data_IF_787811647787
#
_entry.id   IF_787811647787
#
_cell.length_a   1.000
_cell.length_b   1.000
_cell.length_c   1.000
_cell.angle_alpha   90.00
_cell.angle_beta   90.00
_cell.angle_gamma   90.00
#
_symmetry.space_group_name_H-M   'P 1'
#
loop_
_entity.id
_entity.type
_entity.pdbx_description
1 polymer ?
#
# COMPACT_ATOMS: atom_id res chain seq x y z
N UNK A 1 -5.37 4.43 13.25
CA UNK A 1 -5.02 3.58 12.72
C UNK A 1 -7.01 3.08 12.33
N UNK A 2 -7.05 2.87 10.81
CA UNK A 2 -7.91 2.62 10.18
C UNK A 2 -8.95 1.72 10.83
N UNK A 3 -9.06 0.97 12.15
CA UNK A 3 -10.36 0.50 12.77
C UNK A 3 -10.55 1.41 13.67
N UNK A 4 -9.40 1.81 14.33
CA UNK A 4 -10.30 2.67 15.45
C UNK A 4 -10.67 4.13 15.05
N UNK A 5 -10.44 4.32 14.20
CA UNK A 5 -11.64 5.73 13.19
C UNK A 5 -12.58 5.24 12.62
N UNK A 6 -12.45 4.16 11.98
CA UNK A 6 -13.80 3.73 11.75
C UNK A 6 -15.25 3.22 13.09
N UNK A 7 -14.69 3.17 14.31
CA UNK A 7 -15.76 3.49 15.22
C UNK A 7 -15.19 4.21 16.25
N UNK A 8 -14.73 5.72 15.83
CA UNK A 8 -14.68 7.01 16.74
C UNK A 8 -14.37 6.61 18.31
N UNK A 9 -13.70 5.80 18.23
CA UNK A 9 -12.63 5.09 19.66
C UNK A 9 -11.68 6.02 19.93
N UNK A 10 -11.93 6.71 21.36
CA UNK A 10 -11.11 8.02 21.60
C UNK A 10 -9.76 7.08 22.44
N UNK A 11 -9.02 6.63 22.53
CA UNK A 11 -7.98 5.98 22.39
C UNK A 11 -7.23 7.41 24.07
N UNK A 12 -7.28 6.20 25.03
CA UNK A 12 -7.03 7.20 26.21
C UNK A 12 -5.43 7.43 26.66
N UNK A 13 -6.07 8.58 26.74
CA UNK A 13 -3.78 9.37 27.32
C UNK A 13 -3.06 8.50 27.62
N UNK A 14 -3.52 7.72 28.64
CA UNK A 14 -2.57 6.77 29.40
C UNK A 14 -1.64 5.30 28.51
N UNK A 15 -2.77 5.63 26.79
CA UNK A 15 -2.28 4.22 26.02
C UNK A 15 -0.70 4.85 25.44
N UNK A 16 0.42 4.18 24.97
CA UNK A 16 1.30 4.44 24.39
C UNK A 16 1.11 4.48 22.65
N UNK A 17 0.02 3.99 22.44
CA UNK A 17 0.03 4.19 20.94
C UNK A 17 -1.39 6.03 20.98
N UNK A 18 -1.06 6.46 22.31
CA UNK A 18 -2.25 7.86 21.97
C UNK A 18 -1.12 8.78 21.09
N UNK A 19 -1.95 9.52 20.16
CA UNK A 19 -1.35 10.45 19.05
C UNK A 19 -0.58 11.38 19.46
N UNK A 20 -0.87 11.84 20.78
CA UNK A 20 -0.22 12.83 21.85
C UNK A 20 1.23 12.40 22.40
N UNK A 21 1.24 11.04 22.49
CA UNK A 21 2.12 10.42 23.46
C UNK A 21 3.32 10.19 22.18
N UNK A 22 3.36 9.98 21.22
CA UNK A 22 4.35 10.13 20.25
C UNK A 22 5.30 11.49 20.04
N UNK A 23 6.52 10.57 20.77
CA UNK A 23 7.66 11.78 20.54
C UNK A 23 7.98 12.30 19.56
N UNK A 24 7.82 11.59 18.14
CA UNK A 24 8.15 12.30 16.86
C UNK A 24 7.04 13.04 16.18
N UNK A 25 6.02 12.50 16.72
CA UNK A 25 4.53 13.50 16.10
C UNK A 25 4.68 14.62 15.57
N UNK A 26 5.39 15.19 16.14
CA UNK A 26 5.33 16.85 15.67
C UNK A 26 6.19 16.87 14.89
N UNK A 27 7.45 16.12 14.29
CA UNK A 27 8.52 16.37 13.40
C UNK A 27 7.87 15.47 12.39
N UNK A 28 6.81 14.45 12.49
CA UNK A 28 6.42 14.00 11.39
C UNK A 28 5.35 14.82 10.57
N UNK A 29 4.34 15.97 11.30
CA UNK A 29 3.80 16.66 10.61
C UNK A 29 4.39 17.89 10.28
N UNK A 30 5.72 17.65 10.44
CA UNK A 30 6.43 18.92 9.58
C UNK A 30 7.55 18.33 8.90
N UNK A 31 7.06 17.50 8.05
CA UNK A 31 7.54 16.73 6.85
C UNK A 31 6.53 17.34 5.85
N UNK A 32 7.30 18.00 4.68
CA UNK A 32 6.36 18.35 3.80
C UNK A 32 6.80 17.38 2.47
N UNK A 33 6.72 17.37 1.70
CA UNK A 33 6.55 16.44 0.68
C UNK A 33 5.98 17.68 -0.15
N UNK A 34 6.78 18.34 -1.07
CA UNK A 34 6.97 18.92 -2.23
C UNK A 34 6.54 18.60 -3.74
N UNK A 35 7.59 17.19 -3.98
CA UNK A 35 7.89 17.22 -5.40
C UNK A 35 8.55 15.74 -5.36
N UNK A 36 9.12 14.58 -5.74
CA UNK A 36 8.92 13.48 -6.24
C UNK A 36 10.47 13.47 -5.15
N UNK A 37 11.41 14.44 -5.93
CA UNK A 37 12.90 14.56 -5.05
C UNK A 37 12.84 15.97 -4.32
N UNK A 38 11.89 16.69 -3.63
CA UNK A 38 11.45 17.72 -2.97
C UNK A 38 10.86 17.62 -1.91
N UNK A 39 11.93 17.27 -0.49
CA UNK A 39 10.94 17.46 0.78
C UNK A 39 11.42 19.04 1.66
N UNK A 40 10.71 19.31 2.07
CA UNK A 40 10.81 20.45 3.05
C UNK A 40 10.71 20.26 4.73
N UNK A 41 11.47 21.14 5.20
CA UNK A 41 11.11 21.33 6.43
C UNK A 41 9.99 22.21 7.16
N UNK A 42 9.29 22.09 7.74
CA UNK A 42 7.81 22.67 8.21
C UNK A 42 8.05 23.94 9.23
N UNK A 43 9.31 23.95 10.28
CA UNK A 43 9.68 24.35 11.18
C UNK A 43 11.02 25.66 10.53
N UNK A 44 11.49 25.24 9.65
CA UNK A 44 12.86 26.21 9.20
C UNK A 44 12.63 26.57 7.27
N UNK A 45 11.80 25.95 6.82
CA UNK A 45 11.13 25.84 5.04
C UNK A 45 12.51 25.54 4.40
N UNK A 46 13.68 24.80 5.03
CA UNK A 46 14.50 24.66 4.25
C UNK A 46 14.35 22.97 3.37
N UNK A 47 14.47 23.01 1.98
CA UNK A 47 14.51 22.15 1.10
C UNK A 47 15.76 21.20 0.58
N UNK A 48 15.20 19.79 0.84
CA UNK A 48 16.29 18.47 0.82
C UNK A 48 15.67 17.75 -0.24
N UNK A 49 16.36 16.65 -0.71
CA UNK A 49 16.40 15.89 -2.11
C UNK A 49 15.78 14.92 -1.56
N UNK A 50 16.23 14.49 -0.66
CA UNK A 50 15.28 13.32 -0.09
C UNK A 50 15.24 12.95 1.39
N UNK A 51 13.95 12.30 1.97
CA UNK A 51 13.40 12.33 3.24
C UNK A 51 14.39 12.54 4.26
N UNK A 52 15.28 11.27 4.41
CA UNK A 52 16.25 10.69 5.05
C UNK A 52 17.27 12.02 5.71
N UNK A 53 17.25 13.03 4.51
CA UNK A 53 18.47 14.22 4.76
C UNK A 53 17.58 15.35 5.57
N UNK A 54 16.05 15.05 5.42
CA UNK A 54 15.10 15.39 6.44
C UNK A 54 15.37 15.40 7.59
N UNK A 55 15.14 14.47 7.59
CA UNK A 55 15.43 13.52 9.53
C UNK A 55 16.33 13.58 9.94
N UNK A 56 17.35 13.80 9.40
CA UNK A 56 18.97 13.95 9.75
C UNK A 56 19.10 15.38 9.97
N UNK A 57 18.14 16.25 9.54
CA UNK A 57 17.93 17.67 9.63
C UNK A 57 17.04 18.06 11.04
N UNK A 58 16.09 17.24 11.50
CA UNK A 58 15.50 17.10 12.07
C UNK A 58 16.57 16.78 13.30
N UNK A 59 17.11 15.84 13.28
CA UNK A 59 17.86 15.51 14.58
C UNK A 59 18.85 16.00 15.22
N UNK A 60 19.54 17.05 13.98
CA UNK A 60 20.72 17.74 13.87
C UNK A 60 20.54 19.20 14.84
N UNK A 61 18.96 19.67 14.12
CA UNK A 61 18.56 21.52 14.27
C UNK A 61 17.77 21.46 15.26
N UNK A 62 16.40 20.61 15.30
CA UNK A 62 14.89 20.35 15.87
C UNK A 62 14.97 19.59 16.92
N UNK A 63 16.08 18.80 17.15
CA UNK A 63 16.30 17.51 18.38
C UNK A 63 15.62 18.22 19.56
N UNK A 64 15.84 19.54 19.95
CA UNK A 64 15.47 20.12 21.04
C UNK A 64 13.26 20.81 21.33
N UNK A 65 13.24 20.39 20.09
CA UNK A 65 11.57 20.58 20.06
C UNK A 65 10.94 19.21 20.48
N UNK A 66 11.92 18.10 20.56
CA UNK A 66 11.42 16.82 21.02
C UNK A 66 10.86 16.76 22.65
N UNK A 67 9.46 16.34 22.35
CA UNK A 67 8.96 16.00 24.18
C UNK A 67 9.67 15.21 24.48
N UNK A 68 10.92 15.26 25.14
CA UNK A 68 11.49 13.80 25.57
C UNK A 68 11.22 13.42 27.27
N UNK A 69 10.42 14.37 27.64
CA UNK A 69 10.18 14.04 29.15
C UNK A 69 8.70 13.45 29.02
N UNK A 70 7.86 13.65 28.46
CA UNK A 70 6.42 12.71 28.18
C UNK A 70 6.28 11.74 27.12
N UNK A 71 6.84 12.05 25.97
CA UNK A 71 6.79 11.58 24.57
C UNK A 71 7.72 9.99 25.23
N UNK A 72 6.52 9.07 24.04
CA UNK A 72 7.00 8.05 23.88
C UNK A 72 7.64 7.74 22.81
N UNK A 73 8.71 6.77 22.92
CA UNK A 73 9.26 6.31 21.29
C UNK A 73 8.22 5.22 20.86
N UNK A 74 7.47 5.33 19.80
CA UNK A 74 6.99 4.16 19.32
C UNK A 74 8.00 2.65 18.72
N UNK A 75 8.64 3.21 18.57
CA UNK A 75 10.15 2.23 18.12
C UNK A 75 10.10 0.98 19.20
N UNK A 76 9.80 1.57 20.37
CA UNK A 76 10.19 0.29 21.43
C UNK A 76 8.68 -0.78 21.49
N UNK A 77 7.47 -0.42 20.71
CA UNK A 77 6.70 -1.01 20.70
C UNK A 77 6.82 -2.33 19.30
N UNK A 78 7.85 -1.95 18.43
CA UNK A 78 8.03 -2.50 17.15
C UNK A 78 8.35 -3.95 17.03
N UNK A 79 8.39 -4.54 17.88
CA UNK A 79 8.89 -5.84 18.60
C UNK A 79 7.35 -6.85 18.78
N UNK A 80 6.26 -5.99 19.45
CA UNK A 80 5.46 -6.84 19.79
C UNK A 80 4.29 -5.69 18.56
N UNK A 81 4.48 -5.26 17.77
CA UNK A 81 3.72 -4.54 16.59
C UNK A 81 4.13 -5.32 15.32
N UNK A 82 5.28 -6.25 15.20
CA UNK A 82 5.56 -6.56 13.64
C UNK A 82 6.39 -5.76 12.81
N UNK A 83 6.83 -4.72 13.05
CA UNK A 83 7.08 -4.00 12.42
C UNK A 83 8.23 -3.72 11.12
N UNK A 84 9.23 -4.99 11.38
CA UNK A 84 10.06 -5.61 11.02
C UNK A 84 9.45 -6.33 9.72
N UNK A 85 8.23 -6.56 10.19
CA UNK A 85 7.77 -7.39 8.37
C UNK A 85 6.77 -6.61 7.73
N UNK A 86 6.89 -4.86 8.39
CA UNK A 86 5.99 -3.91 7.01
C UNK A 86 7.77 -3.49 6.60
N UNK A 87 8.12 -3.11 7.34
CA UNK A 87 9.99 -2.30 6.74
C UNK A 87 10.85 -3.15 6.03
N UNK A 88 10.62 -4.33 6.48
CA UNK A 88 11.80 -5.02 6.08
C UNK A 88 11.37 -6.39 5.41
N UNK A 89 10.67 -6.72 3.83
CA UNK A 89 10.56 -8.09 3.65
C UNK A 89 11.50 -8.89 3.34
N UNK A 90 12.90 -8.78 3.55
CA UNK A 90 13.59 -9.87 3.59
C UNK A 90 13.67 -10.14 5.21
N UNK A 91 12.54 -10.99 5.59
CA UNK A 91 13.01 -11.56 6.91
C UNK A 91 14.26 -12.63 7.17
N UNK A 92 15.44 -12.00 7.34
CA UNK A 92 16.20 -12.76 8.09
C UNK A 92 15.25 -14.46 8.73
N UNK A 93 16.37 -15.33 7.74
CA UNK A 93 15.67 -16.60 8.95
C UNK A 93 16.46 -16.96 9.78
N UNK A 94 16.06 -16.01 10.57
CA UNK A 94 17.00 -16.32 12.39
C UNK A 94 16.26 -16.92 12.98
N UNK A 95 16.53 -18.23 13.34
CA UNK A 95 16.42 -19.06 14.57
C UNK A 95 15.03 -18.72 15.32
N UNK A 96 14.18 -19.23 15.89
CA UNK A 96 12.88 -18.40 16.29
C UNK A 96 13.56 -18.76 18.09
N UNK A 97 13.82 -16.95 18.96
CA UNK A 97 13.46 -17.20 20.16
C UNK A 97 12.64 -17.19 20.92
N UNK A 98 12.64 -18.28 21.37
CA UNK A 98 11.04 -18.04 22.47
C UNK A 98 10.87 -17.19 23.80
N UNK A 99 12.40 -17.06 24.07
CA UNK A 99 11.75 -15.76 25.27
C UNK A 99 11.55 -14.17 24.71
N UNK A 100 12.25 -14.25 23.46
CA UNK A 100 11.69 -12.64 23.05
C UNK A 100 10.53 -12.37 22.31
N UNK A 101 10.00 -13.91 22.09
CA UNK A 101 8.39 -13.93 21.30
C UNK A 101 7.68 -13.67 22.87
N UNK A 102 7.39 -14.49 23.47
CA UNK A 102 7.10 -14.49 25.02
C UNK A 102 7.01 -13.02 25.42
N UNK A 103 8.28 -12.51 25.47
CA UNK A 103 7.96 -11.06 25.93
C UNK A 103 7.19 -10.10 25.03
N UNK A 104 7.82 -10.31 23.59
CA UNK A 104 6.97 -9.23 22.81
C UNK A 104 5.35 -9.62 22.77
N UNK A 105 4.85 -10.82 22.72
CA UNK A 105 3.91 -11.35 23.38
C UNK A 105 2.81 -10.29 24.37
N UNK A 106 3.41 -10.74 25.35
CA UNK A 106 3.58 -9.85 27.03
C UNK A 106 3.52 -8.27 27.25
N UNK A 107 4.02 -7.70 26.15
CA UNK A 107 4.31 -6.46 25.91
C UNK A 107 3.15 -6.22 25.09
N UNK A 108 2.48 -6.88 23.84
CA UNK A 108 1.42 -6.56 23.16
C UNK A 108 0.26 -6.85 23.98
N UNK A 109 -0.35 -7.57 24.96
CA UNK A 109 -0.97 -7.76 25.48
C UNK A 109 -1.37 -6.83 26.35
N UNK A 110 -0.03 -6.22 26.99
CA UNK A 110 -0.09 -5.14 27.97
C UNK A 110 -0.68 -4.02 27.38
N UNK A 111 -0.03 -3.81 26.04
CA UNK A 111 -0.61 -2.53 25.36
C UNK A 111 -2.12 -2.47 24.85
N UNK A 112 -2.60 -3.48 24.59
CA UNK A 112 -4.05 -4.24 24.01
C UNK A 112 -5.34 -3.80 25.69
N UNK A 113 -4.60 -4.05 26.83
CA UNK A 113 -5.04 -3.68 27.83
C UNK A 113 -5.47 -2.17 28.13
N UNK A 114 -4.03 -1.53 28.37
CA UNK A 114 -4.12 -0.36 28.51
C UNK A 114 -5.04 0.85 27.48
N UNK A 115 -4.93 0.50 26.11
CA UNK A 115 -5.21 1.00 25.21
C UNK A 115 -6.76 0.75 24.63
N UNK A 116 -7.33 -0.83 25.18
CA UNK A 116 -8.78 -0.78 24.74
C UNK A 116 -9.13 -1.77 26.13
N UNK A 117 -9.20 -1.32 27.12
CA UNK A 117 -9.86 -2.08 28.00
C UNK A 117 -11.06 -2.35 28.02
N UNK A 118 -11.30 -3.30 28.47
CA UNK A 118 -12.84 -4.19 28.08
C UNK A 118 -14.11 -3.98 28.95
N UNK A 119 -13.52 -2.74 30.18
CA UNK A 119 -14.64 -2.24 30.99
C UNK A 119 -15.14 -0.83 30.86
N UNK A 120 -14.34 -0.73 29.26
CA UNK A 120 -14.72 0.76 29.27
C UNK A 120 -15.97 0.89 28.07
N UNK A 121 -16.59 -0.41 27.65
CA UNK A 121 -17.76 -0.99 26.64
C UNK A 121 -17.65 -1.49 25.79
N UNK A 122 -19.00 -1.46 24.94
CA UNK A 122 -18.99 -2.61 24.07
C UNK A 122 -17.64 -2.26 23.07
N UNK A 123 -17.52 -1.54 22.09
CA UNK A 123 -16.73 -0.69 21.52
C UNK A 123 -15.23 -1.03 21.54
N UNK A 124 -14.80 -0.60 23.29
CA UNK A 124 -13.28 -0.87 23.24
C UNK A 124 -13.34 -2.59 23.72
N UNK A 125 -14.16 -3.32 23.92
CA UNK A 125 -13.96 -5.07 24.06
C UNK A 125 -13.64 -5.40 22.92
N UNK A 126 -14.71 -4.96 21.79
CA UNK A 126 -14.02 -5.48 20.67
C UNK A 126 -12.95 -4.64 19.71
N UNK A 127 -12.48 -3.50 20.15
CA UNK A 127 -11.40 -3.50 19.49
C UNK A 127 -9.94 -3.86 20.51
N UNK A 128 -10.67 -4.65 21.72
CA UNK A 128 -9.30 -5.08 22.63
C UNK A 128 -9.12 -6.79 21.81
N UNK A 129 -10.22 -7.15 21.67
CA UNK A 129 -10.26 -8.58 20.71
C UNK A 129 -9.87 -8.55 19.64
N UNK A 130 -10.05 -8.02 18.79
CA UNK A 130 -9.87 -6.95 17.06
C UNK A 130 -8.04 -7.27 17.10
N UNK A 131 -7.37 -7.08 18.04
CA UNK A 131 -6.07 -6.09 18.49
C UNK A 131 -5.34 -7.28 18.66
N UNK A 132 -5.82 -8.22 20.06
CA UNK A 132 -4.82 -9.51 20.01
C UNK A 132 -4.78 -10.33 18.90
N UNK A 133 -5.95 -11.04 18.48
CA UNK A 133 -6.25 -11.58 17.44
C UNK A 133 -5.51 -11.04 16.17
N UNK A 134 -5.18 -9.74 15.86
CA UNK A 134 -4.66 -9.27 15.06
C UNK A 134 -3.40 -9.08 14.85
N UNK A 135 -2.53 -8.68 15.55
CA UNK A 135 -1.18 -8.30 16.42
C UNK A 135 -0.45 -9.74 17.49
N UNK A 136 -1.07 -9.63 18.77
CA UNK A 136 -0.65 -10.47 19.53
C UNK A 136 -0.74 -12.25 19.38
N UNK A 137 -1.50 -12.43 18.99
CA UNK A 137 -1.51 -13.91 18.41
C UNK A 137 -0.68 -14.86 17.47
N UNK A 138 -0.01 -13.40 16.52
CA UNK A 138 1.09 -13.64 16.09
C UNK A 138 2.52 -14.01 16.35
N UNK A 139 2.67 -13.87 17.50
CA UNK A 139 3.64 -13.89 18.66
C UNK A 139 3.39 -15.27 18.92
N UNK A 140 3.96 -16.37 17.91
CA UNK A 140 3.97 -17.75 18.34
C UNK A 140 5.50 -18.19 17.57
N UNK A 141 6.46 -19.15 17.72
CA UNK A 141 7.32 -19.57 16.73
C UNK A 141 6.59 -20.75 16.21
N UNK A 142 6.01 -20.58 14.88
CA UNK A 142 5.90 -21.12 13.99
C UNK A 142 7.04 -21.85 12.92
N UNK A 143 6.73 -23.32 12.26
CA UNK A 143 7.94 -23.64 11.92
C UNK A 143 7.28 -22.88 10.27
N UNK A 144 6.62 -22.09 9.76
CA UNK A 144 6.44 -21.28 8.70
C UNK A 144 5.82 -19.53 9.40
N UNK A 145 6.70 -18.40 9.14
CA UNK A 145 5.78 -17.51 9.96
C UNK A 145 4.97 -16.74 8.84
N UNK A 146 3.79 -16.38 9.26
CA UNK A 146 2.75 -15.75 8.92
C UNK A 146 2.80 -14.66 10.25
N UNK A 147 2.86 -13.87 10.24
CA UNK A 147 2.34 -12.82 11.78
C UNK A 147 1.36 -12.07 11.26
N UNK A 148 0.02 -11.99 9.83
CA UNK A 148 -0.66 -11.42 10.03
C UNK A 148 -2.12 -12.92 9.16
N UNK A 149 -2.34 -13.39 10.01
CA UNK A 149 -3.64 -14.31 9.51
C UNK A 149 -4.64 -13.39 8.92
N UNK A 150 -5.01 -12.97 8.01
CA UNK A 150 -6.19 -12.57 7.43
C UNK A 150 -6.49 -11.05 7.48
N UNK A 151 -6.18 -10.30 6.81
CA UNK A 151 -6.53 -8.79 6.39
C UNK A 151 -5.82 -7.53 5.66
N UNK A 152 -4.74 -8.16 5.63
CA UNK A 152 -4.00 -7.02 4.40
C UNK A 152 -4.83 -6.90 2.85
N UNK A 153 -5.43 -5.61 2.75
CA UNK A 153 -6.37 -5.37 1.33
C UNK A 153 -5.44 -5.36 0.07
N UNK A 154 -5.82 -6.60 -0.24
CA UNK A 154 -4.95 -7.18 -1.48
C UNK A 154 -4.99 -5.73 -2.51
N UNK A 155 -3.72 -4.98 -2.48
CA UNK A 155 -3.16 -4.11 -3.48
C UNK A 155 -3.37 -5.08 -5.20
N UNK A 156 -4.67 -4.68 -5.93
CA UNK A 156 -5.02 -5.42 -7.31
C UNK A 156 -2.88 -5.15 -7.74
N UNK A 157 -2.30 -6.13 -7.96
CA UNK A 157 -1.32 -6.17 -8.92
C UNK A 157 -1.15 -5.17 -9.73
N UNK A 158 -0.68 -4.02 -9.88
CA UNK A 158 0.01 -3.23 -11.00
C UNK A 158 0.28 -4.06 -12.38
N UNK A 159 0.20 -5.29 -12.24
CA UNK A 159 0.60 -6.15 -13.66
C UNK A 159 -0.69 -6.91 -13.82
N UNK A 160 -1.76 -6.75 -13.01
CA UNK A 160 -3.62 -7.14 -13.39
C UNK A 160 -3.79 -5.85 -14.43
N UNK A 161 -3.70 -4.44 -13.12
CA UNK A 161 -4.66 -3.67 -13.85
C UNK A 161 -3.46 -3.10 -15.50
N UNK A 162 -2.20 -3.64 -16.03
CA UNK A 162 -1.54 -3.64 -16.78
C UNK A 162 -2.17 -4.28 -17.96
N UNK A 163 -2.40 -5.65 -17.81
CA UNK A 163 -2.69 -6.91 -19.03
C UNK A 163 -4.37 -6.30 -19.16
N UNK A 164 -5.24 -5.68 -18.43
CA UNK A 164 -6.38 -5.54 -18.35
C UNK A 164 -6.85 -4.30 -19.34
N UNK A 165 -5.67 -3.47 -19.51
CA UNK A 165 -5.32 -2.15 -20.16
C UNK A 165 -5.17 -2.89 -21.56
N UNK A 166 -4.27 -3.66 -21.70
CA UNK A 166 -3.69 -3.73 -22.92
C UNK A 166 -4.73 -4.84 -23.32
N UNK A 167 -5.70 -5.77 -22.55
CA UNK A 167 -6.47 -6.75 -23.58
C UNK A 167 -7.72 -5.61 -24.26
N UNK A 168 -7.60 -4.61 -23.35
CA UNK A 168 -9.18 -3.37 -23.80
C UNK A 168 -8.93 -2.68 -25.17
N UNK A 169 -7.27 -2.44 -24.95
CA UNK A 169 -6.94 -1.76 -26.80
C UNK A 169 -6.49 -3.08 -27.53
N UNK A 170 -6.20 -4.17 -27.57
CA UNK A 170 -5.71 -5.21 -28.45
C UNK A 170 -7.16 -5.43 -28.93
N UNK A 171 -8.18 -6.03 -28.34
CA UNK A 171 -9.37 -6.61 -28.76
C UNK A 171 -9.85 -5.69 -29.82
N UNK A 172 -10.44 -4.58 -29.88
CA UNK A 172 -10.74 -3.94 -30.79
C UNK A 172 -10.19 -3.53 -32.14
N UNK A 173 -9.25 -3.01 -31.90
CA UNK A 173 -7.95 -3.49 -33.28
C UNK A 173 -8.00 -5.02 -33.74
N UNK A 174 -8.02 -5.68 -33.17
CA UNK A 174 -8.37 -7.38 -33.81
C UNK A 174 -9.35 -7.48 -34.34
N UNK A 175 -10.57 -7.34 -33.94
CA UNK A 175 -11.68 -6.69 -34.82
C UNK A 175 -11.67 -5.83 -35.96
N UNK A 176 -11.59 -4.88 -35.76
CA UNK A 176 -11.27 -3.47 -37.06
C UNK A 176 -10.79 -4.72 -38.34
N UNK A 177 -9.21 -5.45 -37.88
CA UNK A 177 -8.39 -5.79 -38.78
C UNK A 177 -9.30 -6.74 -39.51
N UNK A 178 -10.17 -7.99 -38.72
CA UNK A 178 -11.07 -8.77 -39.37
C UNK A 178 -12.37 -8.13 -40.01
N UNK A 179 -13.04 -6.96 -39.64
CA UNK A 179 -13.83 -6.20 -40.10
C UNK A 179 -13.07 -5.93 -41.72
N UNK A 180 -11.95 -5.25 -41.58
CA UNK A 180 -11.42 -4.54 -42.94
C UNK A 180 -11.31 -5.68 -44.10
N UNK A 181 -10.46 -7.15 -43.52
CA UNK A 181 -10.17 -8.12 -44.06
C UNK A 181 -10.87 -8.61 -44.90
N UNK A 182 -12.45 -8.75 -44.43
CA UNK A 182 -13.82 -9.62 -44.40
C UNK A 182 -14.27 -7.84 -45.77
N UNK A 183 -13.78 -7.00 -45.51
CA UNK A 183 -14.61 -6.49 -46.21
C UNK A 183 -13.62 -6.06 -47.58
N UNK A 184 -12.87 -6.52 -47.82
CA UNK A 184 -11.58 -6.20 -49.09
C UNK A 184 -11.92 -7.23 -49.54
N UNK A 185 -12.03 -9.13 -48.99
CA UNK A 185 -12.70 -10.17 -49.99
C UNK A 185 -13.97 -9.74 -49.98
N UNK A 186 -14.71 -8.77 -49.66
CA UNK A 186 -16.11 -8.79 -50.46
C UNK A 186 -16.31 -7.86 -51.44
N UNK A 187 -15.19 -7.00 -51.15
CA UNK A 187 -14.96 -5.68 -52.56
C UNK A 187 -14.19 -6.38 -54.09
N UNK A 188 -13.58 -7.62 -53.94
CA UNK A 188 -12.85 -8.27 -55.17
C UNK A 188 -13.73 -8.47 -56.08
N UNK A 189 -15.10 -8.60 -56.35
CA UNK A 189 -16.01 -9.26 -56.94
C UNK A 189 -16.55 -8.25 -57.85
N UNK A 190 -16.69 -7.16 -57.40
CA UNK A 190 -17.48 -5.89 -58.31
C UNK A 190 -16.58 -5.98 -59.82
N UNK A 191 -16.47 -7.35 -60.94
CA UNK A 191 -17.21 -6.74 -62.73
C UNK A 191 -16.05 -5.71 -63.10
N UNK A 192 -14.80 -6.50 -63.38
CA UNK A 192 -14.23 -5.78 -64.66
C UNK A 192 -15.30 -5.56 -66.02
N UNK A 193 -16.35 -4.82 -66.78
CA UNK A 193 -17.10 -4.73 -67.52
C UNK A 193 -16.06 -4.55 -68.95
N UNK A 194 -16.11 -5.47 -69.03
CA UNK A 194 -15.68 -5.79 -70.92
C UNK A 194 -16.02 -4.65 -71.87
N UNK A 195 -15.19 -4.11 -72.43
CA UNK A 195 -15.70 -3.17 -73.69
C UNK A 195 -16.32 -4.03 -74.97
N UNK A 196 -17.43 -3.72 -75.46
CA UNK A 196 -17.67 -4.35 -76.98
C UNK A 196 -16.97 -4.12 -78.41
N UNK A 197 -15.98 -5.07 -78.54
CA UNK A 197 -15.48 -4.57 -79.94
C UNK A 197 -16.52 -4.50 -80.96
N UNK A 198 -16.50 -3.06 -81.55
CA UNK A 198 -16.95 -2.66 -82.91
C UNK A 198 -16.75 -3.34 -84.42
N UNK A 199 -17.77 -4.35 -85.30
CA UNK A 199 -17.65 -5.27 -85.87
C UNK A 199 -16.54 -4.58 -87.45
N UNK A 200 -15.78 -5.52 -87.48
CA UNK A 200 -15.25 -5.08 -88.83
C UNK A 200 -15.98 -6.09 -89.54
N UNK A 201 -16.72 -5.23 -90.98
CA UNK A 201 -16.95 -5.31 -92.09
C UNK A 201 -16.68 -6.21 -93.01
N UNK A 202 -16.97 -7.34 -93.01
CA UNK A 202 -16.66 -7.98 -94.90
C UNK A 202 -16.97 -7.21 -95.91
N UNK A 203 -15.58 -7.44 -96.75
CA UNK A 203 -15.82 -7.07 -97.89
C UNK A 203 -16.44 -8.16 -99.33
N UNK A 204 -17.44 -7.53 -99.98
CA UNK A 204 -17.53 -8.43 -101.36
C UNK A 204 -16.89 -8.09 -102.45
N UNK A 205 -16.54 -9.49 -102.79
CA UNK A 205 -15.72 -9.62 -104.59
C UNK A 205 -15.21 -8.56 -105.14
#
# INVERSE_FOLDING_TARGET
MPFVEQVQYEISSKCRLHPDNDMFRDQEQHKIHVDINEWRCGYCKKSFRAEKFLDQHFDNRHNNLLNVSHGKCLADLCGALHCDFVMNSKSSRSKCNPAAVAKNRHLCESLANRCFPINQGPSASRLHELFLRQFCDAHKCPRKSQPFPKGGRKQPSVFYLSISILTLMLLPIFYLIVYLYQREMRGGTQELKRIPRVGRKAKPS
#
